data_IF_026780532363
#
_entry.id   IF_026780532363
#
_cell.length_a   1.000
_cell.length_b   1.000
_cell.length_c   1.000
_cell.angle_alpha   90.00
_cell.angle_beta   90.00
_cell.angle_gamma   90.00
#
_symmetry.space_group_name_H-M   'P 1'
#
loop_
_entity.id
_entity.type
_entity.pdbx_description
1 polymer ?
#
# COMPACT_ATOMS: atom_id res chain seq x y z
N UNK A 1 6.61 2.45 -6.01
CA UNK A 1 5.37 3.29 -6.07
C UNK A 1 5.08 4.52 -6.05
N UNK A 2 6.63 5.11 -6.65
CA UNK A 2 7.14 6.68 -6.01
C UNK A 2 6.32 7.89 -7.06
N UNK A 3 5.59 7.25 -7.70
CA UNK A 3 4.75 8.22 -9.11
C UNK A 3 3.81 8.66 -8.51
N UNK A 4 3.07 8.05 -7.67
CA UNK A 4 1.87 8.79 -7.14
C UNK A 4 1.48 9.65 -6.21
N UNK A 5 2.41 10.14 -5.52
CA UNK A 5 2.45 11.07 -4.37
C UNK A 5 2.79 12.49 -5.24
N UNK A 6 3.42 12.77 -6.92
CA UNK A 6 3.43 14.27 -6.73
C UNK A 6 2.16 14.15 -7.82
N UNK A 7 0.85 13.91 -7.98
CA UNK A 7 -0.33 13.65 -8.03
C UNK A 7 -1.40 13.63 -7.64
N UNK A 8 -1.07 12.89 -6.21
CA UNK A 8 -2.25 12.55 -5.24
C UNK A 8 -2.33 14.49 -4.59
N UNK A 9 -4.06 14.74 -4.37
CA UNK A 9 -4.44 16.18 -3.60
C UNK A 9 -4.13 15.99 -2.35
N UNK A 10 -3.92 17.26 -1.55
CA UNK A 10 -3.65 17.40 -0.27
C UNK A 10 -4.70 16.44 0.43
N UNK A 11 -4.38 15.31 1.19
CA UNK A 11 -5.33 14.13 2.14
C UNK A 11 -5.54 13.11 1.24
N UNK A 12 -5.17 12.86 -0.21
CA UNK A 12 -5.24 11.76 -1.08
C UNK A 12 -4.92 10.61 -0.97
N UNK A 13 -5.41 9.84 -0.52
CA UNK A 13 -5.28 8.26 -0.01
C UNK A 13 -4.83 6.97 -1.24
N UNK A 14 -4.20 6.20 -0.97
CA UNK A 14 -3.55 5.07 -1.73
C UNK A 14 -4.87 4.07 -1.27
N UNK A 15 -5.49 3.18 -2.39
CA UNK A 15 -6.25 1.95 -1.87
C UNK A 15 -5.81 0.55 -2.56
N UNK A 16 -5.07 -0.36 -2.02
CA UNK A 16 -4.67 -1.56 -2.87
C UNK A 16 -5.67 -2.51 -1.94
N UNK A 17 -6.30 -3.04 -3.23
CA UNK A 17 -7.10 -4.56 -3.39
C UNK A 17 -6.29 -5.63 -3.81
N UNK A 18 -6.10 -6.20 -3.22
CA UNK A 18 -5.40 -7.43 -4.39
C UNK A 18 -5.11 -9.07 -3.60
N UNK A 19 -5.04 -10.15 -4.06
CA UNK A 19 -5.91 -11.45 -3.78
C UNK A 19 -4.36 -12.07 -2.92
N UNK A 20 -4.70 -12.63 -2.02
CA UNK A 20 -4.17 -13.15 -1.14
C UNK A 20 -3.07 -14.23 -1.41
N UNK A 21 -1.52 -13.76 -1.85
CA UNK A 21 -0.61 -14.78 -2.26
C UNK A 21 -0.86 -16.33 -1.69
N UNK A 22 -1.74 -17.05 -1.75
CA UNK A 22 -2.21 -18.32 -1.58
C UNK A 22 -2.89 -19.46 -3.20
N UNK A 23 -2.57 -20.70 -3.36
CA UNK A 23 -2.98 -21.39 -3.96
C UNK A 23 -4.52 -21.36 -3.97
N UNK A 24 -5.41 -21.00 -4.76
CA UNK A 24 -6.77 -21.08 -5.40
C UNK A 24 -6.79 -21.76 -6.33
N UNK A 25 -8.25 -22.34 -6.82
CA UNK A 25 -8.55 -22.76 -7.71
C UNK A 25 -8.85 -21.70 -9.16
N UNK A 26 -9.29 -20.61 -8.58
CA UNK A 26 -9.82 -19.42 -8.83
C UNK A 26 -8.73 -18.03 -8.69
N UNK A 27 -8.79 -16.81 -9.41
CA UNK A 27 -7.98 -15.75 -9.88
C UNK A 27 -6.33 -15.90 -10.43
N UNK A 28 -6.18 -14.96 -10.46
CA UNK A 28 -3.77 -15.05 -10.94
C UNK A 28 -3.42 -16.18 -10.74
N UNK A 29 -2.37 -16.71 -11.05
CA UNK A 29 -1.53 -17.48 -10.85
C UNK A 29 -0.76 -17.11 -9.47
N UNK A 30 -0.46 -18.14 -8.66
CA UNK A 30 0.34 -17.91 -7.46
C UNK A 30 1.88 -16.88 -7.48
N UNK A 31 2.26 -16.94 -8.82
CA UNK A 31 3.76 -16.14 -8.99
C UNK A 31 3.37 -14.65 -9.40
N UNK A 32 1.96 -14.49 -10.03
CA UNK A 32 1.46 -13.11 -10.00
C UNK A 32 0.75 -12.74 -9.21
N UNK A 33 0.99 -12.77 -7.83
CA UNK A 33 0.40 -12.80 -6.48
C UNK A 33 1.21 -11.85 -5.57
N UNK A 34 0.96 -10.73 -5.33
CA UNK A 34 1.82 -10.09 -4.68
C UNK A 34 1.61 -10.44 -2.75
N UNK A 35 2.14 -10.45 -1.68
CA UNK A 35 1.91 -10.88 -0.62
C UNK A 35 1.51 -10.09 0.30
N UNK A 36 0.69 -9.84 1.52
CA UNK A 36 0.07 -8.41 2.12
C UNK A 36 1.20 -7.44 2.42
N UNK A 37 2.49 -8.57 3.25
CA UNK A 37 3.43 -8.05 3.67
C UNK A 37 4.80 -7.09 2.82
N UNK A 38 4.91 -7.69 1.77
CA UNK A 38 5.62 -6.94 0.48
C UNK A 38 5.36 -5.70 -0.08
N UNK A 39 3.31 -6.21 -0.10
CA UNK A 39 2.73 -4.81 -0.31
C UNK A 39 3.17 -3.27 0.48
N UNK A 40 3.07 -3.50 1.81
CA UNK A 40 3.29 -2.60 2.61
C UNK A 40 4.46 -2.28 2.80
N UNK A 41 5.58 -3.36 2.79
CA UNK A 41 7.16 -2.55 2.33
C UNK A 41 7.47 -2.31 1.52
N UNK A 42 6.43 -2.14 0.20
CA UNK A 42 7.24 -1.75 -0.88
C UNK A 42 6.15 -0.49 -0.85
N UNK A 43 5.47 -0.39 -0.25
CA UNK A 43 4.82 0.88 -0.07
C UNK A 43 5.50 2.08 1.13
N UNK A 44 5.86 1.55 2.06
CA UNK A 44 6.73 2.41 3.15
C UNK A 44 8.13 2.86 2.65
N UNK A 45 8.89 2.09 1.23
CA UNK A 45 9.74 2.64 0.37
C UNK A 45 9.42 3.22 -0.06
N UNK A 46 8.18 3.58 -0.49
CA UNK A 46 8.16 4.65 -1.44
C UNK A 46 7.33 5.67 -0.66
N UNK A 47 7.84 5.52 0.77
CA UNK A 47 7.33 6.99 1.68
C UNK A 47 5.90 7.15 1.73
N UNK A 48 4.96 6.00 1.84
CA UNK A 48 3.54 5.66 2.39
C UNK A 48 3.72 5.68 3.52
N UNK A 49 2.27 5.40 4.78
CA UNK A 49 2.32 4.71 5.73
C UNK A 49 1.02 3.68 5.52
N UNK A 50 1.02 2.77 6.25
CA UNK A 50 -0.45 2.13 6.21
C UNK A 50 -1.02 2.84 7.32
N UNK A 51 -2.80 3.23 7.02
CA UNK A 51 -4.00 4.08 7.60
C UNK A 51 -5.02 2.92 8.37
N UNK A 52 -5.11 2.19 7.51
CA UNK A 52 -5.93 1.05 7.34
C UNK A 52 -5.65 -0.01 6.70
N UNK A 53 -6.14 -1.44 7.91
CA UNK A 53 -6.28 -2.71 7.23
C UNK A 53 -7.94 -3.28 7.21
N UNK A 54 -8.35 -3.68 5.92
CA UNK A 54 -9.73 -4.38 6.32
C UNK A 54 -10.05 -5.79 5.61
N UNK A 55 -10.44 -6.39 6.62
CA UNK A 55 -10.40 -8.02 6.26
C UNK A 55 -11.83 -8.80 6.05
N UNK A 56 -13.14 -7.68 5.94
CA UNK A 56 -14.18 -7.88 5.19
C UNK A 56 -14.08 -8.64 3.42
N UNK A 57 -13.35 -8.94 3.17
CA UNK A 57 -12.69 -10.03 1.65
C UNK A 57 -12.15 -10.83 2.20
N UNK A 58 -12.90 -11.94 1.59
CA UNK A 58 -12.75 -13.47 1.83
C UNK A 58 -11.10 -13.76 1.15
N UNK A 59 -10.86 -13.19 0.05
CA UNK A 59 -9.92 -13.69 -1.03
C UNK A 59 -8.62 -12.60 -1.08
N UNK A 60 -8.89 -11.23 -0.32
CA UNK A 60 -8.29 -10.30 -1.44
C UNK A 60 -7.77 -9.49 0.39
N UNK A 61 -6.45 -8.92 0.47
CA UNK A 61 -6.82 -7.59 1.63
C UNK A 61 -6.88 -6.69 0.96
N UNK A 62 -7.12 -5.97 1.97
CA UNK A 62 -7.71 -4.03 1.90
C UNK A 62 -6.58 -3.31 2.75
N UNK A 63 -5.80 -2.91 1.89
CA UNK A 63 -4.59 -1.88 2.61
C UNK A 63 -5.28 -0.21 2.18
N UNK A 64 -5.23 0.47 3.29
CA UNK A 64 -5.21 1.71 2.95
C UNK A 64 -3.99 2.79 3.56
N UNK A 65 -3.19 3.66 2.86
CA UNK A 65 -1.89 4.07 2.48
C UNK A 65 -2.82 6.05 2.81
N UNK A 66 -1.72 6.78 3.43
CA UNK A 66 -1.52 7.93 3.15
C UNK A 66 -0.12 8.12 2.88
N UNK A 67 0.76 9.53 2.07
CA UNK A 67 1.92 10.02 2.02
C UNK A 67 2.40 10.21 3.32
N UNK A 68 3.72 9.67 3.90
CA UNK A 68 4.17 10.37 4.92
C UNK A 68 4.37 11.68 4.70
N UNK A 69 3.99 12.77 5.18
CA UNK A 69 4.55 14.24 4.99
C UNK A 69 5.97 14.27 5.80
N UNK A 70 6.66 14.79 4.49
CA UNK A 70 7.78 15.15 5.07
C UNK A 70 7.66 16.62 5.94
N UNK A 71 7.96 16.50 7.39
CA UNK A 71 8.13 17.47 8.23
C UNK A 71 9.18 18.25 7.44
N UNK A 72 9.77 19.40 7.52
CA UNK A 72 10.78 20.17 7.23
C UNK A 72 11.66 19.94 8.13
N UNK A 73 12.47 19.86 7.55
CA UNK A 73 13.88 19.28 8.19
C UNK A 73 14.10 20.51 9.49
N UNK A 74 13.69 21.02 10.42
CA UNK A 74 14.13 22.14 11.29
C UNK A 74 15.62 22.14 11.07
N UNK A 75 16.54 22.92 10.58
CA UNK A 75 17.56 23.36 10.46
C UNK A 75 17.78 23.89 11.92
N UNK A 76 18.22 23.34 13.11
CA UNK A 76 18.94 24.06 14.15
C UNK A 76 20.12 24.82 13.84
N UNK A 77 20.40 26.10 13.85
CA UNK A 77 21.98 26.84 13.76
C UNK A 77 22.95 26.56 14.81
#
# INVERSE_FOLDING_TARGET
MNKLKKILKKGGRVVIVAFYKKKMDFGPPPDNKISEEVTIEEMKEAGYHLTKRLDFLRYQYFLEFEPVENQPQTYTD
#
